data_IF_131508702835
#
_entry.id   IF_131508702835
#
_cell.length_a   1.000
_cell.length_b   1.000
_cell.length_c   1.000
_cell.angle_alpha   90.00
_cell.angle_beta   90.00
_cell.angle_gamma   90.00
#
_symmetry.space_group_name_H-M   'P 1'
#
loop_
_entity.id
_entity.type
_entity.pdbx_description
1 polymer ?
#
# COMPACT_ATOMS: atom_id res chain seq x y z
N UNK A 1 -21.26 -14.01 10.82
CA UNK A 1 -20.02 -13.72 9.84
C UNK A 1 -20.10 -12.32 9.74
N UNK A 2 -18.90 -11.72 10.38
CA UNK A 2 -18.85 -10.38 10.24
C UNK A 2 -18.14 -10.28 8.87
N UNK A 3 -18.32 -9.19 8.25
CA UNK A 3 -18.17 -9.22 6.56
C UNK A 3 -16.72 -8.33 6.78
N UNK A 4 -15.75 -9.32 6.14
CA UNK A 4 -14.46 -8.35 6.19
C UNK A 4 -14.63 -6.77 5.47
N UNK A 5 -14.86 -5.75 6.25
CA UNK A 5 -15.30 -4.60 5.35
C UNK A 5 -13.80 -3.93 4.94
N UNK A 6 -13.30 -4.59 3.77
CA UNK A 6 -12.61 -4.41 2.78
C UNK A 6 -12.88 -2.86 2.58
N UNK A 7 -11.47 -2.26 2.49
CA UNK A 7 -11.44 -0.62 2.16
C UNK A 7 -11.05 -0.38 1.25
N UNK A 8 -11.32 0.88 -0.08
CA UNK A 8 -10.56 0.68 -1.10
C UNK A 8 -10.07 2.08 -1.31
N UNK A 9 -8.62 1.83 -1.44
CA UNK A 9 -8.08 3.02 -1.92
C UNK A 9 -7.34 3.32 -3.06
N UNK A 10 -7.20 4.50 -3.36
CA UNK A 10 -6.56 4.65 -5.01
C UNK A 10 -4.91 5.07 -4.43
N UNK A 11 -4.19 4.54 -5.07
CA UNK A 11 -2.69 4.79 -5.02
C UNK A 11 -2.16 5.14 -6.77
N UNK A 12 -1.62 6.21 -6.50
CA UNK A 12 -0.70 6.88 -8.06
C UNK A 12 0.47 5.93 -8.73
N UNK A 13 0.81 5.93 -9.42
CA UNK A 13 2.45 5.23 -9.97
C UNK A 13 3.54 6.08 -8.98
N UNK A 14 3.36 7.34 -8.61
CA UNK A 14 4.38 8.20 -7.83
C UNK A 14 4.62 7.77 -6.03
N UNK A 15 2.91 7.69 -5.64
CA UNK A 15 3.32 7.27 -4.62
C UNK A 15 3.26 5.66 -4.30
N UNK A 16 3.19 4.64 -5.14
CA UNK A 16 3.70 3.30 -5.08
C UNK A 16 5.13 3.31 -5.41
N UNK A 17 5.80 3.92 -5.99
CA UNK A 17 7.43 4.21 -6.10
C UNK A 17 7.97 4.61 -4.94
N UNK A 18 7.09 5.10 -3.81
CA UNK A 18 7.78 6.23 -2.62
C UNK A 18 7.70 5.27 -2.24
N UNK A 19 6.16 4.74 -1.51
CA UNK A 19 6.07 3.34 -0.64
C UNK A 19 6.50 2.45 -0.64
N UNK A 20 6.77 1.80 -1.73
CA UNK A 20 7.53 0.23 -1.88
C UNK A 20 8.99 0.30 -1.36
N UNK A 21 9.33 1.03 -1.44
CA UNK A 21 11.33 1.07 -0.66
C UNK A 21 10.73 1.12 1.19
N UNK A 22 10.08 2.05 1.26
CA UNK A 22 9.28 1.87 2.57
C UNK A 22 8.57 0.50 3.16
N UNK A 23 7.92 -0.10 2.18
CA UNK A 23 7.67 -1.63 2.60
C UNK A 23 8.68 -2.63 2.62
N UNK A 24 9.28 -2.28 1.75
CA UNK A 24 11.08 -3.53 1.38
C UNK A 24 11.63 -2.89 3.19
N UNK A 25 12.13 -2.13 3.85
CA UNK A 25 12.58 -1.82 4.85
C UNK A 25 11.43 -2.33 5.96
N UNK A 26 10.47 -1.95 6.06
CA UNK A 26 9.52 -2.55 7.38
C UNK A 26 9.28 -4.05 7.09
N UNK A 27 9.34 -4.44 5.66
CA UNK A 27 9.58 -6.26 6.36
C UNK A 27 10.93 -6.98 6.42
N UNK A 28 12.36 -6.29 6.27
CA UNK A 28 12.99 -6.29 6.74
C UNK A 28 13.82 -6.27 8.33
N UNK A 29 13.35 -4.83 8.96
CA UNK A 29 13.59 -4.68 10.36
C UNK A 29 12.61 -4.60 11.20
N UNK A 30 10.80 -4.84 10.37
CA UNK A 30 10.33 -3.99 11.25
C UNK A 30 9.85 -5.58 12.65
N UNK A 31 9.90 -4.81 13.78
CA UNK A 31 10.00 -5.46 15.26
C UNK A 31 8.98 -6.19 15.42
N UNK A 32 7.53 -5.81 14.43
CA UNK A 32 6.44 -6.57 14.44
C UNK A 32 6.45 -7.95 13.64
N UNK A 33 5.80 -8.72 13.41
CA UNK A 33 5.56 -10.00 12.73
C UNK A 33 4.08 -9.62 11.84
N UNK A 34 2.83 -8.91 11.86
CA UNK A 34 2.02 -8.39 11.45
C UNK A 34 2.22 -7.21 11.14
N UNK A 35 3.20 -6.36 11.21
CA UNK A 35 3.73 -5.57 10.44
C UNK A 35 4.46 -5.80 9.05
N UNK A 36 5.66 -6.67 9.45
CA UNK A 36 5.89 -7.17 8.29
C UNK A 36 5.35 -7.83 7.37
N UNK A 37 4.13 -8.62 7.99
CA UNK A 37 3.36 -9.54 7.05
C UNK A 37 2.14 -8.07 6.34
N UNK A 38 1.57 -7.46 6.64
CA UNK A 38 1.36 -6.56 5.52
C UNK A 38 2.04 -5.16 5.12
N UNK A 39 3.71 -5.35 5.22
CA UNK A 39 4.16 -4.72 4.27
C UNK A 39 4.48 -5.52 3.18
N UNK A 40 4.44 -6.98 3.08
CA UNK A 40 4.58 -7.79 2.52
C UNK A 40 3.75 -7.82 1.36
N UNK A 41 2.52 -7.80 1.58
CA UNK A 41 0.89 -7.53 1.21
C UNK A 41 1.26 -6.53 0.36
N UNK A 42 1.11 -5.36 0.93
CA UNK A 42 1.22 -3.78 0.41
C UNK A 42 2.27 -3.45 -1.02
N UNK A 43 3.48 -4.17 -0.53
CA UNK A 43 4.82 -4.07 -1.82
C UNK A 43 4.15 -4.99 -2.65
N UNK A 44 3.75 -6.03 -2.57
CA UNK A 44 2.92 -6.84 -3.89
C UNK A 44 2.13 -6.16 -4.81
N UNK A 45 0.87 -5.79 -3.99
CA UNK A 45 -0.03 -4.86 -4.13
C UNK A 45 0.38 -3.74 -5.44
N UNK A 46 1.06 -2.79 -4.79
CA UNK A 46 1.94 -1.82 -5.45
C UNK A 46 2.77 -1.78 -6.39
N UNK A 47 3.80 -3.24 -6.15
CA UNK A 47 4.21 -3.66 -8.06
C UNK A 47 3.59 -3.90 -8.69
N UNK A 48 2.51 -3.98 -8.20
CA UNK A 48 1.53 -4.59 -9.57
C UNK A 48 0.77 -2.76 -9.87
N UNK A 49 1.45 -1.65 -9.76
CA UNK A 49 0.77 -0.33 -9.68
C UNK A 49 2.11 0.15 -10.85
N UNK A 50 1.40 -0.49 -12.08
CA UNK A 50 2.34 -0.03 -13.88
C UNK A 50 1.86 1.50 -13.92
N UNK A 51 3.05 2.06 -14.09
CA UNK A 51 3.57 3.30 -14.58
C UNK A 51 3.87 3.49 -16.22
N UNK A 52 3.89 2.35 -16.63
CA UNK A 52 3.81 2.38 -18.40
C UNK A 52 2.98 2.02 -18.95
N UNK A 53 1.31 1.77 -18.13
CA UNK A 53 0.09 1.89 -18.90
C UNK A 53 -0.23 3.17 -18.35
N UNK A 54 -0.06 4.00 -19.38
CA UNK A 54 -1.47 5.35 -19.46
C UNK A 54 -2.50 4.95 -19.43
N UNK A 55 -3.19 4.97 -18.72
CA UNK A 55 -4.50 4.65 -18.26
C UNK A 55 -5.03 6.61 -18.20
N UNK A 56 -4.49 7.12 -19.23
CA UNK A 56 -5.14 8.88 -18.95
C UNK A 56 -6.70 8.74 -18.73
N UNK A 57 -7.42 9.48 -17.62
CA UNK A 57 -6.62 10.05 -16.94
C UNK A 57 -5.96 9.86 -15.54
N UNK A 58 -5.87 8.30 -14.94
CA UNK A 58 -5.68 7.55 -13.71
C UNK A 58 -4.70 6.84 -13.69
N UNK A 59 -3.42 7.51 -13.97
CA UNK A 59 -2.30 6.98 -13.52
C UNK A 59 -1.74 5.93 -12.47
N UNK A 60 -2.73 5.13 -12.11
CA UNK A 60 -2.48 4.29 -10.52
C UNK A 60 -3.30 2.96 -10.40
N UNK A 61 -4.00 2.03 -9.57
CA UNK A 61 -4.14 1.07 -9.03
C UNK A 61 -5.33 1.45 -7.71
N UNK A 62 -6.51 0.98 -8.06
CA UNK A 62 -7.33 0.52 -6.97
C UNK A 62 -7.08 -0.87 -6.13
N UNK A 63 -6.82 -0.39 -5.22
CA UNK A 63 -6.48 -1.36 -3.91
C UNK A 63 -7.63 -2.01 -3.01
N UNK A 64 -7.93 -2.84 -2.46
CA UNK A 64 -8.63 -3.69 -2.28
C UNK A 64 -7.88 -4.28 -0.71
N UNK A 65 -8.24 -3.20 0.41
CA UNK A 65 -6.96 -3.81 1.65
C UNK A 65 -8.23 -4.40 2.76
N UNK A 66 -7.94 -5.13 3.43
CA UNK A 66 -8.08 -5.33 4.42
C UNK A 66 -8.29 -4.41 5.63
N UNK A 67 -9.08 -4.06 6.72
CA UNK A 67 -9.04 -3.01 7.50
C UNK A 67 -7.33 -2.77 8.29
N UNK A 68 -6.93 -3.91 8.37
CA UNK A 68 -5.59 -3.99 9.19
C UNK A 68 -4.65 -3.31 8.02
N UNK A 69 -4.82 -3.37 6.62
CA UNK A 69 -3.69 -3.26 5.67
C UNK A 69 -4.01 -1.79 5.20
N UNK A 70 -5.18 -1.58 5.62
CA UNK A 70 -5.45 0.24 5.32
C UNK A 70 -4.95 0.99 6.79
N UNK A 71 -4.98 0.57 7.76
CA UNK A 71 -4.67 1.37 8.91
C UNK A 71 -3.45 1.56 8.38
N UNK A 72 -2.57 0.40 8.76
CA UNK A 72 -1.20 0.39 7.99
C UNK A 72 -0.35 1.15 6.71
N UNK A 73 -1.04 1.64 6.05
CA UNK A 73 -0.82 1.85 5.02
C UNK A 73 -1.12 3.60 5.25
N UNK A 74 -2.16 3.88 6.00
CA UNK A 74 -2.83 5.18 6.26
C UNK A 74 -1.55 5.79 7.29
N UNK A 75 -1.28 4.84 8.27
CA UNK A 75 -0.06 5.32 9.13
C UNK A 75 1.37 5.78 8.13
N UNK A 76 1.51 4.81 7.82
CA UNK A 76 3.06 4.85 6.98
C UNK A 76 2.59 5.65 5.66
N UNK A 77 1.33 6.60 5.35
CA UNK A 77 1.36 7.46 4.29
C UNK A 77 1.23 9.04 5.29
N UNK A 78 0.82 8.61 6.53
CA UNK A 78 0.97 10.03 7.45
C UNK A 78 2.09 10.49 7.93
N UNK A 79 3.08 9.30 8.17
CA UNK A 79 4.50 10.03 8.69
C UNK A 79 5.48 10.16 7.25
N UNK A 80 4.77 9.85 6.70
CA UNK A 80 5.67 10.45 5.17
C UNK A 80 5.02 12.22 4.94
N UNK A 81 3.73 12.20 5.14
CA UNK A 81 3.20 13.62 4.27
C UNK A 81 2.67 13.69 3.16
N UNK A 82 2.71 12.45 2.88
CA UNK A 82 2.10 11.63 1.50
C UNK A 82 0.75 12.27 1.59
N UNK A 83 -0.20 13.17 1.57
CA UNK A 83 -1.53 13.22 1.65
C UNK A 83 -1.96 14.87 1.60
#
# INVERSE_FOLDING_TARGET
>A
MARQEGQVVYITFDEAKQLIPIFQELKRIGPWKEARESAMRLEQEMKMVRGDIEYKPFGGKQMFLNSTDHNFLMDVMSAQELR
#
